data_IF_181290719857
#
_entry.id   IF_181290719857
#
_cell.length_a   1.000
_cell.length_b   1.000
_cell.length_c   1.000
_cell.angle_alpha   90.00
_cell.angle_beta   90.00
_cell.angle_gamma   90.00
#
_symmetry.space_group_name_H-M   'P 1'
#
loop_
_entity.id
_entity.type
_entity.pdbx_description
1 polymer ?
#
# COMPACT_ATOMS: atom_id res chain seq x y z
N UNK A 1 -50.62 0.63 10.80
CA UNK A 1 -49.55 0.57 9.47
C UNK A 1 -48.03 0.88 9.89
N UNK A 2 -47.67 -0.80 10.36
CA UNK A 2 -46.37 -0.50 11.40
C UNK A 2 -44.70 -0.25 10.32
N UNK A 3 -44.08 0.59 10.07
CA UNK A 3 -42.75 0.84 9.68
C UNK A 3 -42.00 0.50 10.18
N UNK A 4 -41.48 -0.56 9.93
CA UNK A 4 -40.08 -1.23 11.18
C UNK A 4 -39.21 -0.91 10.03
N UNK A 5 -38.42 0.17 10.94
CA UNK A 5 -37.37 1.18 9.95
C UNK A 5 -36.49 -0.01 10.71
N UNK A 6 -36.01 -0.77 9.89
CA UNK A 6 -34.29 -1.62 10.08
C UNK A 6 -33.27 -0.57 10.79
N UNK A 7 -32.76 -1.14 11.73
CA UNK A 7 -31.41 -0.49 12.67
C UNK A 7 -30.57 -1.42 11.39
N UNK A 8 -29.31 -0.33 11.14
CA UNK A 8 -28.40 -0.93 10.21
C UNK A 8 -27.17 -1.03 11.27
N UNK A 9 -27.19 -1.91 11.55
CA UNK A 9 -25.72 -2.57 12.12
C UNK A 9 -24.76 -1.98 11.77
N UNK A 10 -24.23 -1.11 12.97
CA UNK A 10 -23.39 -0.28 12.32
C UNK A 10 -21.67 -1.21 12.66
N UNK A 11 -21.52 -1.69 11.30
CA UNK A 11 -20.20 -2.09 11.35
C UNK A 11 -19.64 -1.14 12.57
N UNK A 12 -18.89 -2.23 13.28
CA UNK A 12 -17.67 -1.39 14.01
C UNK A 12 -16.47 -1.50 13.86
N UNK A 13 -16.14 -2.08 12.84
CA UNK A 13 -14.49 -1.64 12.22
C UNK A 13 -14.10 -0.52 12.18
N UNK A 14 -12.56 -0.63 11.72
CA UNK A 14 -11.97 0.66 11.74
C UNK A 14 -12.44 1.17 10.47
N UNK A 15 -12.06 2.42 10.35
CA UNK A 15 -12.59 2.88 8.84
C UNK A 15 -11.04 3.27 8.23
N UNK A 16 -10.98 2.91 7.42
CA UNK A 16 -9.84 3.66 6.58
C UNK A 16 -9.44 4.55 5.55
N UNK A 17 -8.39 4.96 5.07
CA UNK A 17 -9.05 6.33 4.47
C UNK A 17 -7.74 6.23 3.76
N UNK A 18 -7.24 6.28 1.79
CA UNK A 18 -6.10 6.72 1.49
C UNK A 18 -6.00 8.00 1.39
N UNK A 19 -4.71 8.71 1.77
CA UNK A 19 -4.59 9.86 1.36
C UNK A 19 -3.56 10.00 0.18
N UNK A 20 -3.85 10.43 -0.70
CA UNK A 20 -2.73 10.77 -1.86
C UNK A 20 -1.89 12.20 -1.85
N UNK A 21 -0.77 12.61 -1.27
CA UNK A 21 -0.37 13.46 -1.40
C UNK A 21 0.30 13.66 -2.91
N UNK A 22 0.06 14.74 -3.76
CA UNK A 22 -0.13 15.08 -5.17
C UNK A 22 1.32 16.04 -4.90
N UNK A 23 2.19 15.54 -6.00
CA UNK A 23 2.34 16.72 -7.10
C UNK A 23 2.46 16.35 -8.63
N UNK A 24 1.95 14.69 -8.66
CA UNK A 24 1.56 13.93 -9.51
C UNK A 24 0.49 12.29 -9.21
N UNK A 25 -0.67 12.86 -9.48
CA UNK A 25 -1.69 11.96 -9.57
C UNK A 25 -1.33 10.60 -9.23
N UNK A 26 -1.05 9.57 -8.20
CA UNK A 26 -0.83 8.51 -8.52
C UNK A 26 1.11 7.82 -8.33
N UNK A 27 1.24 8.72 -7.86
CA UNK A 27 3.32 8.67 -7.52
C UNK A 27 3.45 7.73 -6.39
N UNK A 28 2.84 8.29 -5.32
CA UNK A 28 3.21 7.71 -3.90
C UNK A 28 1.90 7.94 -3.57
N UNK A 29 1.02 6.89 -2.13
CA UNK A 29 -0.24 7.14 -1.26
C UNK A 29 0.14 6.60 0.14
N UNK A 30 -0.11 7.62 0.64
CA UNK A 30 -0.41 6.78 2.10
C UNK A 30 -1.32 6.63 2.68
N UNK A 31 -1.70 5.53 3.52
CA UNK A 31 -3.01 5.02 4.09
C UNK A 31 -2.89 5.28 5.48
N UNK A 32 -3.82 6.00 6.02
CA UNK A 32 -4.55 6.56 7.35
C UNK A 32 -5.61 5.78 7.19
N UNK A 33 -5.60 5.34 8.91
CA UNK A 33 -6.83 4.57 9.25
C UNK A 33 -7.26 5.49 10.58
N UNK A 34 -8.49 5.83 11.03
CA UNK A 34 -9.39 6.07 11.67
C UNK A 34 -10.46 4.95 12.08
N UNK A 35 -11.02 6.00 13.55
CA UNK A 35 -12.38 5.19 14.51
C UNK A 35 -13.05 5.84 13.66
N UNK A 36 -14.29 5.32 14.33
CA UNK A 36 -15.59 6.03 14.03
C UNK A 36 -16.34 6.99 14.33
N UNK A 37 -15.50 7.95 15.17
CA UNK A 37 -15.31 9.05 15.41
C UNK A 37 -14.31 10.02 14.59
N UNK A 38 -13.66 9.33 13.76
CA UNK A 38 -12.93 9.92 12.76
C UNK A 38 -11.77 10.25 12.82
N UNK A 39 -11.25 9.97 14.45
CA UNK A 39 -9.74 10.27 15.10
C UNK A 39 -9.02 9.35 14.52
N UNK A 40 -7.70 9.80 14.28
CA UNK A 40 -6.77 9.17 13.54
C UNK A 40 -6.46 8.04 14.29
N UNK A 41 -6.14 6.73 13.96
CA UNK A 41 -5.89 5.49 14.45
C UNK A 41 -3.96 5.61 14.24
N UNK A 42 -2.92 5.43 14.69
CA UNK A 42 -1.71 5.13 14.40
C UNK A 42 -1.61 3.87 13.75
N UNK A 43 -1.72 4.06 12.30
CA UNK A 43 -1.45 3.05 11.00
C UNK A 43 -0.56 1.89 11.47
N UNK A 44 0.75 2.08 11.99
CA UNK A 44 1.93 1.37 12.43
C UNK A 44 0.97 0.42 13.11
N UNK A 45 0.21 0.44 13.93
CA UNK A 45 -1.02 -1.07 14.30
C UNK A 45 -1.59 -1.52 13.03
N UNK A 46 -2.04 -1.37 12.10
CA UNK A 46 -2.84 -1.87 10.99
C UNK A 46 -1.95 -1.96 9.93
N UNK A 47 -0.78 -1.09 9.66
CA UNK A 47 -0.18 -1.48 8.45
C UNK A 47 0.79 -1.50 8.34
N UNK A 48 2.30 -1.85 8.27
CA UNK A 48 3.63 -1.71 8.08
C UNK A 48 3.74 -1.25 6.80
N UNK A 49 4.47 -0.17 6.83
CA UNK A 49 4.95 -0.13 5.46
C UNK A 49 6.44 -0.70 4.48
N UNK A 50 5.61 -1.53 3.84
CA UNK A 50 7.05 -2.56 3.50
C UNK A 50 8.60 -1.55 2.77
N UNK A 51 9.55 -2.04 3.46
CA UNK A 51 10.39 -1.92 2.86
C UNK A 51 11.25 -2.25 1.82
N UNK A 52 12.32 -1.75 1.50
CA UNK A 52 13.13 -2.38 0.32
C UNK A 52 13.18 -4.19 0.10
N UNK A 53 13.45 -4.87 1.13
CA UNK A 53 13.49 -6.10 1.06
C UNK A 53 12.47 -6.53 0.66
N UNK A 54 11.12 -5.99 0.81
CA UNK A 54 9.83 -6.73 0.67
C UNK A 54 9.68 -6.46 -1.04
N UNK A 55 10.17 -4.82 -1.55
CA UNK A 55 10.05 -4.88 -2.94
C UNK A 55 11.50 -5.28 -3.76
N UNK A 56 12.27 -5.90 -3.05
CA UNK A 56 13.25 -7.01 -4.08
C UNK A 56 13.13 -8.77 -4.31
N UNK A 57 13.49 -8.89 -5.36
CA UNK A 57 13.31 -10.48 -5.59
C UNK A 57 14.67 -10.67 -4.87
N UNK A 58 14.72 -12.03 -4.63
CA UNK A 58 15.71 -13.05 -4.02
C UNK A 58 17.04 -12.52 -4.46
N UNK A 59 17.07 -12.16 -5.93
CA UNK A 59 18.53 -11.56 -6.73
C UNK A 59 18.62 -10.69 -5.91
N UNK A 60 17.53 -9.72 -6.68
CA UNK A 60 17.38 -7.79 -5.95
C UNK A 60 17.76 -7.80 -4.47
N UNK A 61 17.86 -9.11 -3.51
CA UNK A 61 18.15 -8.59 -2.09
C UNK A 61 19.56 -8.63 -1.86
N UNK A 62 20.39 -9.75 -3.01
CA UNK A 62 21.87 -9.29 -2.93
C UNK A 62 22.26 -8.06 -3.11
N UNK A 63 21.69 -7.21 -4.19
CA UNK A 63 22.22 -6.13 -4.97
C UNK A 63 21.59 -4.68 -4.05
N UNK A 64 21.16 -4.81 -2.99
CA UNK A 64 19.80 -4.11 -2.25
C UNK A 64 20.97 -2.85 -2.31
N UNK A 65 21.72 -2.55 -1.93
CA UNK A 65 23.16 -1.55 -1.85
C UNK A 65 23.00 -0.37 -3.05
N UNK A 66 23.41 -1.27 -4.51
CA UNK A 66 23.21 -0.43 -5.96
C UNK A 66 22.13 -0.24 -6.29
N UNK A 67 20.82 -0.86 -5.74
CA UNK A 67 19.75 -0.27 -6.03
C UNK A 67 19.13 0.76 -5.52
N UNK A 68 19.24 0.55 -4.08
CA UNK A 68 19.05 2.17 -3.18
C UNK A 68 19.74 3.36 -3.24
N UNK A 69 21.01 3.05 -4.00
CA UNK A 69 21.72 4.19 -4.08
C UNK A 69 21.47 4.56 -5.09
N UNK A 70 20.77 4.01 -6.68
CA UNK A 70 20.17 5.35 -7.68
C UNK A 70 18.54 5.19 -7.39
N UNK A 71 18.17 4.13 -6.50
CA UNK A 71 16.47 4.82 -6.21
C UNK A 71 16.40 5.13 -4.59
N UNK A 72 17.09 6.21 -4.20
CA UNK A 72 16.96 6.41 -2.31
C UNK A 72 15.37 6.20 -1.99
N UNK A 73 14.20 6.20 -2.72
CA UNK A 73 13.09 6.02 -1.90
C UNK A 73 12.19 5.12 -2.85
N UNK A 74 11.16 4.32 -2.43
CA UNK A 74 10.50 3.66 -3.70
C UNK A 74 8.75 4.47 -4.09
N UNK A 75 9.13 4.63 -4.98
CA UNK A 75 7.30 5.01 -5.36
C UNK A 75 6.42 3.75 -5.69
N UNK A 76 5.46 3.79 -4.61
CA UNK A 76 4.19 2.88 -5.13
C UNK A 76 2.51 3.74 -4.95
N UNK A 77 2.32 2.94 -5.54
CA UNK A 77 0.52 3.41 -5.48
C UNK A 77 -0.35 2.43 -5.12
N UNK A 78 -1.15 3.11 -4.02
CA UNK A 78 -1.58 1.96 -2.96
C UNK A 78 -2.98 2.15 -3.64
N UNK A 79 -4.04 0.93 -3.75
CA UNK A 79 -5.21 0.59 -4.07
C UNK A 79 -5.87 0.09 -3.41
N UNK A 80 -7.04 -0.13 -2.83
CA UNK A 80 -7.26 -0.84 -1.51
C UNK A 80 -9.01 -1.54 -2.41
N UNK A 81 -8.91 -2.57 -2.77
CA UNK A 81 -10.58 -2.90 -3.34
C UNK A 81 -11.30 -3.13 -1.70
N UNK A 82 -12.03 -2.72 -1.25
CA UNK A 82 -13.10 -2.82 -0.35
C UNK A 82 -14.22 -4.18 -0.59
N UNK A 83 -14.23 -4.55 -1.63
CA UNK A 83 -14.83 -5.68 -1.74
C UNK A 83 -14.31 -7.14 -1.31
N UNK A 84 -12.68 -6.98 -1.72
CA UNK A 84 -12.17 -7.91 -1.27
C UNK A 84 -10.81 -7.77 0.12
N UNK A 85 -11.11 -6.78 0.15
CA UNK A 85 -10.67 -6.32 1.47
C UNK A 85 -8.82 -6.74 1.02
N UNK A 86 -8.42 -6.31 -0.06
CA UNK A 86 -7.23 -6.70 -0.65
C UNK A 86 -6.57 -5.43 -0.77
N UNK A 87 -5.27 -4.70 -0.09
CA UNK A 87 -4.50 -3.38 -0.42
C UNK A 87 -3.18 -3.79 -1.78
N UNK A 88 -3.22 -3.40 -2.69
CA UNK A 88 -1.99 -3.79 -3.76
C UNK A 88 -1.49 -2.46 -3.80
N UNK A 89 -0.46 -2.63 -3.46
CA UNK A 89 1.08 -1.77 -3.95
C UNK A 89 1.87 -1.99 -4.99
N UNK A 90 0.98 -1.03 -6.01
CA UNK A 90 2.06 -1.09 -7.26
C UNK A 90 3.30 -0.31 -7.87
N UNK A 91 4.44 -0.66 -7.93
CA UNK A 91 5.44 0.05 -8.27
C UNK A 91 5.03 1.09 -9.17
N UNK A 92 5.61 2.11 -9.34
CA UNK A 92 5.56 3.17 -10.29
C UNK A 92 7.03 4.00 -10.45
N UNK A 93 8.29 3.18 -9.88
CA UNK A 93 9.26 3.43 -10.42
C UNK A 93 9.55 3.72 -12.19
N UNK A 94 8.81 2.91 -12.97
CA UNK A 94 9.01 3.32 -14.46
C UNK A 94 8.70 4.30 -14.74
N UNK A 95 7.69 5.46 -14.27
CA UNK A 95 7.38 6.65 -14.90
C UNK A 95 8.45 7.43 -14.11
N UNK A 96 8.98 7.65 -13.04
CA UNK A 96 9.94 8.12 -12.68
C UNK A 96 11.66 8.14 -13.00
N UNK A 97 12.01 7.34 -13.54
CA UNK A 97 13.44 6.27 -13.89
C UNK A 97 13.06 6.54 -15.29
N UNK A 98 14.45 6.87 -15.74
CA UNK A 98 14.78 6.62 -17.36
C UNK A 98 14.37 4.99 -17.44
N UNK A 99 14.05 4.43 -18.76
CA UNK A 99 13.65 3.21 -19.28
C UNK A 99 14.66 2.48 -19.10
N UNK A 100 16.00 2.66 -19.85
CA UNK A 100 17.42 2.21 -19.54
C UNK A 100 17.59 1.76 -18.14
N UNK A 101 17.52 2.92 -17.04
CA UNK A 101 18.20 2.51 -15.72
C UNK A 101 16.91 1.50 -15.08
N UNK A 102 15.70 1.82 -15.12
CA UNK A 102 14.48 0.45 -15.26
C UNK A 102 14.63 -0.45 -15.29
N UNK A 103 14.89 -1.03 -16.80
CA UNK A 103 15.05 -2.07 -17.17
C UNK A 103 16.31 -2.82 -16.82
N UNK A 104 17.37 -2.03 -16.42
CA UNK A 104 18.31 -2.71 -15.43
C UNK A 104 18.42 -3.05 -13.83
N UNK A 105 17.38 -2.40 -13.37
CA UNK A 105 16.88 -3.16 -12.12
C UNK A 105 15.60 -3.73 -11.60
N UNK A 106 14.52 -3.84 -12.77
CA UNK A 106 13.54 -4.23 -13.00
C UNK A 106 13.36 -5.86 -12.72
N UNK A 107 14.44 -6.61 -13.31
CA UNK A 107 14.57 -8.31 -13.27
C UNK A 107 14.50 -8.24 -11.29
N UNK A 108 14.97 -6.94 -10.69
CA UNK A 108 15.65 -7.22 -9.17
C UNK A 108 14.67 -6.71 -8.02
N UNK A 109 13.43 -6.06 -9.07
CA UNK A 109 12.31 -5.44 -8.09
C UNK A 109 11.10 -6.38 -8.52
N UNK A 110 10.11 -6.46 -7.37
CA UNK A 110 8.72 -6.49 -7.19
C UNK A 110 7.89 -5.25 -8.37
N UNK A 111 6.95 -5.77 -8.95
CA UNK A 111 6.29 -4.90 -9.85
C UNK A 111 5.02 -4.64 -9.08
N UNK A 112 4.57 -5.63 -7.83
CA UNK A 112 3.69 -5.09 -6.98
C UNK A 112 3.45 -6.31 -6.09
N UNK A 113 3.04 -5.63 -4.68
CA UNK A 113 2.82 -5.60 -3.38
C UNK A 113 1.34 -6.58 -3.31
N UNK A 114 0.92 -7.25 -2.30
CA UNK A 114 -0.64 -7.90 -2.18
C UNK A 114 -0.47 -7.80 -1.03
N UNK A 115 -1.60 -7.09 -0.06
CA UNK A 115 -1.98 -7.53 1.44
C UNK A 115 -3.37 -7.35 1.54
N UNK A 116 -3.45 -8.42 2.38
CA UNK A 116 -4.85 -8.97 2.66
C UNK A 116 -5.35 -8.68 4.25
N UNK A 117 -6.42 -7.68 4.61
CA UNK A 117 -7.22 -7.44 5.52
C UNK A 117 -7.20 -8.69 6.19
N UNK A 118 -6.58 -9.00 7.58
CA UNK A 118 -6.60 -10.23 8.54
C UNK A 118 -8.30 -9.88 9.26
N UNK A 119 -8.94 -8.63 9.61
CA UNK A 119 -9.60 -8.21 10.44
C UNK A 119 -9.14 -7.33 11.69
N UNK A 120 -7.66 -7.16 11.74
CA UNK A 120 -6.94 -6.11 12.58
C UNK A 120 -5.66 -5.84 12.12
N UNK A 121 -5.22 -6.39 11.02
CA UNK A 121 -4.02 -5.68 10.14
C UNK A 121 -3.85 -6.29 8.74
N UNK A 122 -3.48 -5.15 7.90
CA UNK A 122 -2.91 -5.50 6.37
C UNK A 122 -1.85 -6.62 6.43
N UNK A 123 -1.91 -8.05 5.79
CA UNK A 123 -0.68 -8.73 6.16
C UNK A 123 -0.35 -9.05 5.00
N UNK A 124 0.89 -8.98 4.10
CA UNK A 124 1.56 -9.43 3.31
C UNK A 124 0.97 -10.94 2.53
N UNK A 125 0.20 -10.89 1.03
CA UNK A 125 -0.51 -12.14 1.02
C UNK A 125 1.21 -12.85 -0.22
N UNK A 126 1.90 -13.89 0.60
CA UNK A 126 3.06 -14.32 -0.42
C UNK A 126 2.40 -15.29 -1.65
#
# INVERSE_FOLDING_TARGET
MSHTTGGAERDKGPHYRLDQHCRHPGLDSDIRFYDTDWNPLPTENYFTKPGWKEWLTESGSKNEADVTMQVPFMLASYRIDPSTSTLTLTNNLDKLLDKALYDDISSDLMPSLTYEWTGKAFKAKK
#
